data_IF_591626225726
#
_entry.id   IF_591626225726
#
_cell.length_a   1.000
_cell.length_b   1.000
_cell.length_c   1.000
_cell.angle_alpha   90.00
_cell.angle_beta   90.00
_cell.angle_gamma   90.00
#
_symmetry.space_group_name_H-M   'P 1'
#
loop_
_entity.id
_entity.type
_entity.pdbx_description
1 polymer ?
2 non-polymer ?
3 water ?
#
# COMPACT_ATOMS: atom_id res chain seq x y z
N UNK A 21 -10.69 -8.88 8.23
CA UNK A 21 -11.82 -9.81 8.34
C UNK A 21 -11.78 -10.89 7.27
N UNK A 22 -12.50 -10.66 6.16
CA UNK A 22 -12.36 -11.52 4.98
C UNK A 22 -11.01 -11.30 4.30
N UNK A 23 -10.29 -10.24 4.70
CA UNK A 23 -9.06 -9.82 4.06
C UNK A 23 -7.90 -9.77 5.04
N UNK A 24 -8.03 -10.40 6.19
CA UNK A 24 -6.88 -10.38 7.06
C UNK A 24 -5.97 -11.52 6.64
N UNK A 25 -4.69 -11.36 6.92
CA UNK A 25 -3.67 -12.23 6.35
C UNK A 25 -3.34 -13.33 7.34
N UNK A 26 -3.43 -14.57 6.88
CA UNK A 26 -3.07 -15.75 7.67
C UNK A 26 -1.85 -16.42 7.03
N UNK A 27 -0.72 -16.38 7.73
CA UNK A 27 0.51 -16.89 7.15
C UNK A 27 0.37 -18.36 6.78
N UNK A 28 -0.06 -19.19 7.73
CA UNK A 28 -0.12 -20.63 7.48
C UNK A 28 -0.99 -20.96 6.28
N UNK A 29 -1.99 -20.13 6.00
CA UNK A 29 -2.85 -20.33 4.83
C UNK A 29 -2.19 -19.92 3.52
N UNK A 30 -1.21 -19.02 3.58
CA UNK A 30 -0.33 -18.80 2.43
C UNK A 30 0.62 -19.98 2.28
N UNK A 31 1.24 -20.38 3.40
CA UNK A 31 2.24 -21.45 3.39
C UNK A 31 1.67 -22.75 2.83
N UNK A 32 0.39 -23.02 3.09
CA UNK A 32 -0.24 -24.27 2.71
C UNK A 32 -0.85 -24.23 1.32
N UNK A 33 -0.65 -23.16 0.56
CA UNK A 33 -1.17 -23.13 -0.79
C UNK A 33 -2.66 -22.86 -0.90
N UNK A 34 -3.35 -22.65 0.21
CA UNK A 34 -4.75 -22.27 0.20
C UNK A 34 -4.90 -20.89 -0.45
N UNK A 35 -4.35 -19.87 0.22
CA UNK A 35 -4.58 -18.45 -0.08
C UNK A 35 -3.57 -17.94 -1.11
N UNK A 36 -3.93 -18.07 -2.39
CA UNK A 36 -3.11 -17.66 -3.53
C UNK A 36 -3.11 -16.16 -3.78
N UNK A 37 -3.56 -15.34 -2.84
CA UNK A 37 -3.72 -13.93 -3.15
C UNK A 37 -2.40 -13.21 -3.00
N UNK A 38 -2.11 -12.32 -3.96
CA UNK A 38 -0.81 -11.66 -4.05
C UNK A 38 -0.82 -10.16 -3.80
N UNK A 39 -1.97 -9.49 -3.76
CA UNK A 39 -1.96 -8.04 -3.59
C UNK A 39 -2.31 -7.69 -2.15
N UNK A 40 -1.58 -6.73 -1.62
CA UNK A 40 -1.49 -6.54 -0.19
C UNK A 40 -1.41 -5.05 0.05
N UNK A 41 -1.91 -4.62 1.21
CA UNK A 41 -1.78 -3.23 1.64
C UNK A 41 -0.82 -3.09 2.78
N UNK A 42 0.12 -2.18 2.64
CA UNK A 42 0.97 -1.83 3.75
C UNK A 42 0.34 -0.60 4.38
N UNK A 43 -0.08 -0.73 5.63
CA UNK A 43 -0.94 0.23 6.31
C UNK A 43 -0.21 0.90 7.46
N UNK A 44 -0.75 2.05 7.89
CA UNK A 44 -0.19 2.91 8.95
C UNK A 44 1.13 3.54 8.56
N UNK A 45 1.35 3.73 7.26
CA UNK A 45 2.60 4.40 6.90
C UNK A 45 2.56 5.81 7.45
N UNK A 46 3.62 6.27 8.10
CA UNK A 46 3.71 7.69 8.47
C UNK A 46 3.40 8.58 7.28
N UNK A 47 2.59 9.62 7.52
CA UNK A 47 2.26 10.62 6.50
C UNK A 47 3.57 11.21 5.98
N UNK A 48 4.61 11.06 6.78
CA UNK A 48 5.96 11.59 6.57
C UNK A 48 6.89 10.56 5.91
N UNK A 49 6.51 9.97 4.76
CA UNK A 49 7.27 8.91 4.07
C UNK A 49 7.30 9.16 2.57
N UNK A 50 8.39 8.75 1.91
CA UNK A 50 8.38 8.81 0.46
C UNK A 50 8.36 7.41 -0.16
N UNK A 51 7.91 7.36 -1.42
CA UNK A 51 7.91 6.12 -2.17
C UNK A 51 9.26 5.45 -2.07
N UNK A 52 10.31 6.24 -2.24
CA UNK A 52 11.68 5.74 -2.19
C UNK A 52 12.00 5.10 -0.84
N UNK A 53 11.53 5.69 0.24
CA UNK A 53 11.89 5.16 1.54
C UNK A 53 11.14 3.87 1.72
N UNK A 54 9.92 3.83 1.18
CA UNK A 54 9.12 2.62 1.25
C UNK A 54 9.78 1.50 0.47
N UNK A 55 10.19 1.79 -0.77
CA UNK A 55 10.96 0.84 -1.56
C UNK A 55 12.11 0.29 -0.75
N UNK A 56 12.94 1.20 -0.23
CA UNK A 56 14.08 0.82 0.58
C UNK A 56 13.64 0.00 1.77
N UNK A 57 12.57 0.42 2.43
CA UNK A 57 12.06 -0.32 3.57
C UNK A 57 11.71 -1.75 3.17
N UNK A 58 11.02 -1.91 2.04
CA UNK A 58 10.59 -3.23 1.61
C UNK A 58 11.78 -4.05 1.17
N UNK A 59 12.72 -3.41 0.46
CA UNK A 59 13.84 -4.10 -0.17
C UNK A 59 14.82 -4.67 0.85
N UNK A 60 14.72 -4.24 2.11
CA UNK A 60 15.55 -4.80 3.16
C UNK A 60 15.32 -6.29 3.26
N UNK A 61 14.06 -6.71 3.34
CA UNK A 61 13.74 -8.12 3.45
C UNK A 61 13.16 -8.72 2.18
N UNK A 62 12.73 -7.91 1.21
CA UNK A 62 11.94 -8.45 0.11
C UNK A 62 12.37 -7.93 -1.24
N UNK A 63 13.62 -7.52 -1.38
CA UNK A 63 14.08 -7.00 -2.66
C UNK A 63 13.81 -8.00 -3.77
N UNK A 64 13.35 -7.50 -4.91
CA UNK A 64 13.12 -8.36 -6.04
C UNK A 64 11.85 -9.19 -6.00
N UNK A 65 11.08 -9.17 -4.93
CA UNK A 65 9.96 -10.10 -4.87
C UNK A 65 8.61 -9.48 -5.26
N UNK A 66 8.57 -8.29 -5.88
CA UNK A 66 7.26 -7.71 -6.15
C UNK A 66 7.17 -7.07 -7.53
N UNK A 67 5.96 -7.16 -8.07
CA UNK A 67 5.53 -6.72 -9.39
C UNK A 67 5.16 -5.26 -9.45
N UNK A 68 4.74 -4.72 -8.32
CA UNK A 68 3.94 -3.51 -8.32
C UNK A 68 4.05 -2.90 -6.95
N UNK A 69 4.39 -1.62 -6.90
CA UNK A 69 4.40 -0.89 -5.65
C UNK A 69 3.91 0.52 -5.90
N UNK A 70 2.86 0.94 -5.19
CA UNK A 70 2.40 2.33 -5.27
C UNK A 70 2.02 2.82 -3.88
N UNK A 71 2.78 3.80 -3.39
CA UNK A 71 2.44 4.53 -2.18
C UNK A 71 1.49 5.65 -2.58
N UNK A 72 0.27 5.60 -2.06
CA UNK A 72 -0.80 6.46 -2.56
C UNK A 72 -0.55 7.91 -2.15
N UNK A 73 -0.56 8.80 -3.13
CA UNK A 73 -0.16 10.19 -2.93
C UNK A 73 -1.37 11.07 -3.13
N UNK A 74 -1.72 11.83 -2.09
CA UNK A 74 -2.79 12.83 -2.12
C UNK A 74 -2.53 13.94 -3.15
N UNK A 75 -3.52 14.17 -4.02
CA UNK A 75 -3.39 15.14 -5.10
C UNK A 75 -3.09 16.54 -4.57
N UNK A 76 -3.64 16.91 -3.41
CA UNK A 76 -3.60 18.29 -2.94
C UNK A 76 -2.31 18.63 -2.20
N UNK A 77 -2.09 18.04 -1.02
CA UNK A 77 -0.89 18.34 -0.25
C UNK A 77 0.30 17.46 -0.63
N UNK A 78 0.11 16.47 -1.50
CA UNK A 78 1.17 15.59 -2.01
C UNK A 78 1.87 14.82 -0.90
N UNK A 79 1.13 14.53 0.16
CA UNK A 79 1.50 13.60 1.22
C UNK A 79 1.06 12.22 0.84
N UNK A 80 1.67 11.23 1.46
CA UNK A 80 1.02 9.94 1.33
C UNK A 80 -0.14 9.84 2.30
N UNK A 81 -1.00 8.86 2.03
CA UNK A 81 -2.33 8.75 2.58
C UNK A 81 -2.28 7.69 3.68
N UNK A 82 -1.08 7.21 3.96
CA UNK A 82 -0.90 6.24 5.01
C UNK A 82 -0.91 4.78 4.58
N UNK A 83 -1.11 4.48 3.29
CA UNK A 83 -1.04 3.09 2.84
C UNK A 83 -0.45 3.00 1.43
N UNK A 84 -0.03 1.78 1.06
CA UNK A 84 0.50 1.52 -0.28
C UNK A 84 -0.03 0.19 -0.82
N UNK A 85 -0.16 0.11 -2.16
CA UNK A 85 -0.45 -1.15 -2.84
C UNK A 85 0.87 -1.84 -3.19
N UNK A 86 0.96 -3.13 -2.91
CA UNK A 86 2.08 -3.92 -3.37
C UNK A 86 1.55 -5.26 -3.85
N UNK A 87 2.01 -5.70 -5.02
CA UNK A 87 1.71 -7.03 -5.53
C UNK A 87 2.97 -7.86 -5.52
N UNK A 88 2.99 -8.92 -4.71
CA UNK A 88 4.13 -9.82 -4.66
C UNK A 88 4.04 -10.85 -5.76
N UNK A 89 5.19 -11.20 -6.32
CA UNK A 89 5.18 -12.16 -7.40
C UNK A 89 4.80 -13.52 -6.87
N UNK A 90 5.14 -13.81 -5.63
CA UNK A 90 4.82 -15.10 -5.06
C UNK A 90 4.21 -14.95 -3.68
N UNK A 91 3.08 -15.60 -3.42
CA UNK A 91 2.40 -15.42 -2.14
C UNK A 91 3.26 -15.68 -0.92
N UNK A 92 4.25 -16.57 -0.96
CA UNK A 92 5.02 -16.77 0.27
C UNK A 92 5.82 -15.53 0.64
N UNK A 93 6.12 -14.66 -0.34
CA UNK A 93 6.85 -13.44 0.00
C UNK A 93 6.11 -12.64 1.06
N UNK A 94 4.77 -12.74 1.10
CA UNK A 94 3.98 -12.07 2.13
C UNK A 94 4.41 -12.51 3.53
N UNK A 95 4.73 -13.81 3.70
CA UNK A 95 5.19 -14.27 5.01
C UNK A 95 6.52 -13.61 5.37
N UNK A 96 7.49 -13.67 4.45
CA UNK A 96 8.77 -13.02 4.69
C UNK A 96 8.57 -11.59 5.18
N UNK A 97 7.76 -10.81 4.46
CA UNK A 97 7.58 -9.40 4.83
C UNK A 97 6.83 -9.25 6.14
N UNK A 98 5.70 -9.93 6.28
CA UNK A 98 4.90 -9.80 7.48
C UNK A 98 5.66 -10.11 8.75
N UNK A 99 6.20 -11.33 8.83
CA UNK A 99 7.00 -11.71 10.00
C UNK A 99 8.04 -10.64 10.31
N UNK A 100 8.72 -10.14 9.28
CA UNK A 100 9.78 -9.17 9.53
C UNK A 100 9.23 -7.84 10.00
N UNK A 101 8.07 -7.43 9.50
CA UNK A 101 7.69 -6.04 9.64
C UNK A 101 6.40 -5.77 10.38
N UNK A 102 5.39 -6.65 10.32
CA UNK A 102 4.11 -6.32 10.94
C UNK A 102 4.26 -6.46 12.45
N UNK A 103 3.86 -5.43 13.18
CA UNK A 103 4.17 -5.38 14.59
C UNK A 103 5.22 -4.33 14.87
N UNK A 104 6.34 -4.37 14.14
CA UNK A 104 7.43 -3.42 14.34
C UNK A 104 6.95 -1.98 14.07
N UNK A 105 7.75 -1.01 14.49
CA UNK A 105 7.43 0.40 14.27
C UNK A 105 8.23 0.92 13.09
N UNK A 106 7.53 1.61 12.18
CA UNK A 106 8.17 2.31 11.08
C UNK A 106 9.44 2.99 11.54
N UNK A 107 9.34 3.74 12.62
CA UNK A 107 10.49 4.47 13.12
C UNK A 107 10.32 4.52 14.63
N UNK A 108 11.10 3.69 15.33
CA UNK A 108 11.01 3.58 16.79
C UNK A 108 11.19 4.96 17.42
N UNK A 109 11.87 5.85 16.69
CA UNK A 109 12.34 7.16 17.13
C UNK A 109 11.42 8.31 16.75
N UNK A 110 10.82 8.29 15.55
CA UNK A 110 10.19 9.48 15.00
C UNK A 110 8.73 9.30 14.59
N UNK A 111 8.11 8.17 14.92
CA UNK A 111 6.67 8.02 14.77
C UNK A 111 6.23 6.84 15.62
N UNK A 112 5.13 7.01 16.32
CA UNK A 112 4.61 5.88 17.07
C UNK A 112 3.83 4.92 16.20
N UNK A 113 3.58 5.28 14.93
CA UNK A 113 2.85 4.41 14.02
C UNK A 113 3.60 3.09 13.85
N UNK A 114 2.85 1.98 13.84
CA UNK A 114 3.41 0.65 13.61
C UNK A 114 2.79 0.03 12.35
N UNK A 115 3.48 -0.97 11.80
CA UNK A 115 3.21 -1.48 10.46
C UNK A 115 2.28 -2.68 10.52
N UNK A 116 1.30 -2.70 9.61
CA UNK A 116 0.38 -3.82 9.45
C UNK A 116 0.06 -3.99 7.97
N UNK A 117 -0.47 -5.16 7.62
CA UNK A 117 -0.76 -5.53 6.24
C UNK A 117 -2.12 -6.21 6.18
N UNK A 118 -2.80 -6.06 5.05
CA UNK A 118 -3.99 -6.86 4.78
C UNK A 118 -4.17 -7.00 3.28
N UNK A 119 -4.84 -8.08 2.87
CA UNK A 119 -5.12 -8.28 1.46
C UNK A 119 -5.94 -7.11 0.91
N UNK A 120 -5.62 -6.67 -0.30
CA UNK A 120 -6.43 -5.66 -0.96
C UNK A 120 -7.67 -6.29 -1.57
N UNK A 121 -8.64 -5.45 -1.89
CA UNK A 121 -9.79 -5.96 -2.64
C UNK A 121 -9.39 -6.26 -4.06
N UNK A 122 -8.73 -5.30 -4.72
CA UNK A 122 -8.20 -5.55 -6.05
C UNK A 122 -6.99 -6.47 -5.91
N UNK A 123 -6.97 -7.52 -6.71
CA UNK A 123 -5.91 -8.51 -6.69
C UNK A 123 -5.28 -8.62 -8.06
N UNK A 124 -3.95 -8.63 -8.10
CA UNK A 124 -3.25 -8.96 -9.33
C UNK A 124 -2.69 -7.78 -10.09
N UNK A 125 -1.38 -7.86 -10.39
CA UNK A 125 -0.66 -6.85 -11.17
C UNK A 125 -1.49 -6.29 -12.30
N UNK A 126 -2.31 -7.13 -12.92
CA UNK A 126 -3.01 -6.70 -14.13
C UNK A 126 -4.12 -5.72 -13.79
N UNK A 127 -4.93 -6.04 -12.79
CA UNK A 127 -5.99 -5.12 -12.43
C UNK A 127 -5.41 -3.84 -11.83
N UNK A 128 -4.36 -3.98 -11.01
CA UNK A 128 -3.69 -2.80 -10.46
C UNK A 128 -3.21 -1.90 -11.58
N UNK A 129 -2.64 -2.48 -12.64
CA UNK A 129 -2.15 -1.61 -13.71
C UNK A 129 -3.30 -0.85 -14.35
N UNK A 130 -4.48 -1.48 -14.44
CA UNK A 130 -5.57 -0.77 -15.09
C UNK A 130 -6.17 0.30 -14.17
N UNK A 131 -6.27 0.01 -12.86
CA UNK A 131 -6.75 0.98 -11.89
C UNK A 131 -6.10 2.34 -12.11
N UNK A 132 -4.77 2.35 -12.22
CA UNK A 132 -4.01 3.58 -12.28
C UNK A 132 -3.66 4.02 -13.69
N UNK A 133 -3.91 3.19 -14.71
CA UNK A 133 -3.72 3.67 -16.08
C UNK A 133 -4.85 4.57 -16.52
N UNK A 134 -6.06 4.36 -16.00
CA UNK A 134 -7.27 5.04 -16.48
C UNK A 134 -7.72 6.09 -15.47
N UNK A 135 -7.49 7.35 -15.84
CA UNK A 135 -7.96 8.49 -15.07
C UNK A 135 -9.47 8.45 -14.90
N UNK A 136 -9.95 9.10 -13.84
CA UNK A 136 -11.37 9.24 -13.56
C UNK A 136 -11.79 10.67 -13.83
N UNK A 137 -13.08 10.84 -14.05
CA UNK A 137 -13.61 12.18 -14.12
C UNK A 137 -13.57 12.74 -12.71
N UNK A 138 -13.34 14.04 -12.61
CA UNK A 138 -13.17 14.70 -11.34
C UNK A 138 -14.38 15.64 -11.08
N UNK A 139 -15.03 16.02 -12.18
CA UNK A 139 -16.13 16.97 -12.21
C UNK A 139 -16.79 16.91 -13.58
N UNK A 140 -17.98 17.49 -13.69
CA UNK A 140 -18.58 17.58 -15.02
C UNK A 140 -17.82 18.56 -15.90
N UNK A 141 -17.26 19.61 -15.30
CA UNK A 141 -16.42 20.58 -16.00
C UNK A 141 -15.00 20.02 -16.04
N UNK A 142 -14.47 19.67 -17.22
CA UNK A 142 -13.15 19.00 -17.26
C UNK A 142 -11.98 19.92 -16.93
N UNK A 143 -12.18 21.24 -16.98
CA UNK A 143 -11.17 22.21 -16.58
C UNK A 143 -11.01 22.30 -15.07
N UNK A 144 -11.88 21.64 -14.31
CA UNK A 144 -11.81 21.67 -12.85
C UNK A 144 -10.63 20.84 -12.35
N UNK A 145 -10.00 21.31 -11.27
CA UNK A 145 -9.03 20.56 -10.48
C UNK A 145 -9.47 20.60 -9.02
N UNK A 146 -9.18 19.55 -8.23
CA UNK A 146 -9.84 19.41 -6.92
C UNK A 146 -9.55 20.59 -6.01
N UNK A 147 -10.63 21.22 -5.54
CA UNK A 147 -10.56 22.37 -4.65
C UNK A 147 -11.27 22.00 -3.36
N UNK A 148 -10.54 22.03 -2.26
CA UNK A 148 -11.15 21.86 -0.95
C UNK A 148 -12.22 22.90 -0.73
N UNK A 149 -13.33 22.51 -0.10
CA UNK A 149 -14.30 23.48 0.37
C UNK A 149 -13.99 23.87 1.81
N UNK A 150 -13.90 25.18 2.06
CA UNK A 150 -13.72 25.71 3.41
C UNK A 150 -14.48 27.02 3.54
N UNK A 151 -15.04 27.28 4.73
CA UNK A 151 -15.71 28.55 4.99
C UNK A 151 -15.32 29.06 6.37
N UNK A 152 -15.54 30.37 6.57
CA UNK A 152 -15.24 31.09 7.80
C UNK A 152 -16.33 32.11 8.08
N UNK A 153 -16.65 32.30 9.36
CA UNK A 153 -17.67 33.26 9.77
C UNK A 153 -18.90 32.51 10.21
X LIG B 1 -9.63 2.15 -3.27
X LIG B 1 -9.95 2.39 -2.09
X LIG B 1 -8.67 2.75 -3.78
X LIG B 1 -10.43 1.18 -4.10
X LIG B 1 -10.02 -0.28 -3.88
X LIG B 1 -9.37 -0.70 -5.11
X LIG B 1 -9.11 -0.48 -2.66
X LIG B 1 -8.79 -1.94 -2.35
X LIG B 1 -8.62 -2.34 -1.18
X LIG B 1 -8.67 -2.83 -3.22
X LIG B 1 -11.32 -1.06 -3.66
X LIG B 1 -12.27 -0.59 -2.97
X LIG B 1 -11.47 -2.18 -4.20
#
# INVERSE_FOLDING_TARGET
SLNPDLNLQRYTPTVEKHASDRNSVDYAQIASGIDTRTTVMIKNIPNKFTQQMLRDYIDVTNKGTYDFLYLRIDFVNKCNVGYAFINFIEPQSIITFGKARVGTQWNVFHSEKICDISYANIQGKDRLIEKFRNSCVMDENPAYRPKIFVSHG
CIT C1 O1 O2 C2 C3 O7 C4 C5 O3 O4 C6 O5 O6
#
